data_IF_658280784967
#
_entry.id   IF_658280784967
#
_cell.length_a   1.000
_cell.length_b   1.000
_cell.length_c   1.000
_cell.angle_alpha   90.00
_cell.angle_beta   90.00
_cell.angle_gamma   90.00
#
_symmetry.space_group_name_H-M   'P 1'
#
loop_
_entity.id
_entity.type
_entity.pdbx_description
1 polymer ?
#
# COMPACT_ATOMS: atom_id res chain seq x y z
N UNK A 1 5.40 -21.77 -34.89
CA UNK A 1 7.24 -21.03 -34.82
C UNK A 1 7.90 -22.03 -35.99
N UNK A 2 7.96 -22.99 -36.06
CA UNK A 2 9.05 -23.92 -37.01
C UNK A 2 8.80 -23.23 -38.54
N UNK A 3 8.15 -22.70 -39.27
CA UNK A 3 7.15 -22.17 -40.34
C UNK A 3 8.26 -20.32 -40.46
N UNK A 4 7.83 -19.73 -39.17
CA UNK A 4 8.66 -18.40 -38.83
C UNK A 4 10.12 -18.84 -39.56
N UNK A 5 10.58 -19.73 -38.39
CA UNK A 5 12.12 -20.06 -38.37
C UNK A 5 12.39 -20.19 -39.72
N UNK A 6 11.87 -21.07 -40.69
CA UNK A 6 12.26 -21.36 -42.08
C UNK A 6 12.17 -20.41 -43.11
N UNK A 7 11.68 -19.08 -42.50
CA UNK A 7 10.99 -18.29 -43.67
C UNK A 7 12.34 -17.36 -43.36
N UNK A 8 12.50 -17.22 -42.32
CA UNK A 8 13.63 -16.04 -41.68
C UNK A 8 15.24 -16.99 -41.84
N UNK A 9 15.42 -17.69 -41.82
CA UNK A 9 16.49 -18.94 -42.73
C UNK A 9 16.75 -18.36 -44.30
N UNK A 10 15.42 -18.31 -44.81
CA UNK A 10 15.33 -18.02 -46.34
C UNK A 10 15.83 -16.58 -46.79
N UNK A 11 15.36 -15.84 -46.00
CA UNK A 11 15.16 -14.64 -46.11
C UNK A 11 16.99 -13.67 -45.90
N UNK A 12 17.86 -14.82 -44.87
CA UNK A 12 18.70 -14.84 -44.88
C UNK A 12 19.72 -15.54 -46.14
N UNK A 13 19.30 -16.37 -46.49
CA UNK A 13 20.30 -16.83 -47.89
C UNK A 13 19.78 -16.63 -49.13
N UNK A 14 19.15 -15.75 -49.08
CA UNK A 14 18.43 -15.35 -50.35
C UNK A 14 19.21 -14.07 -50.77
N UNK A 15 19.62 -14.11 -52.33
CA UNK A 15 20.52 -13.01 -52.59
C UNK A 15 19.91 -11.36 -53.71
N UNK A 16 18.61 -12.13 -54.39
CA UNK A 16 17.81 -11.12 -54.80
C UNK A 16 17.11 -10.22 -54.38
N UNK A 17 17.13 -8.84 -54.14
CA UNK A 17 16.93 -7.66 -53.52
C UNK A 17 14.56 -8.00 -53.53
N UNK A 18 14.64 -8.39 -54.96
CA UNK A 18 13.05 -8.47 -54.82
C UNK A 18 12.50 -9.43 -54.49
N UNK A 19 13.03 -10.27 -54.39
CA UNK A 19 12.69 -12.04 -53.47
C UNK A 19 12.63 -11.74 -52.22
N UNK A 20 13.78 -10.96 -51.67
CA UNK A 20 14.19 -10.31 -50.09
C UNK A 20 12.86 -9.66 -49.41
N UNK A 21 12.21 -8.93 -50.65
CA UNK A 21 11.13 -7.75 -50.27
C UNK A 21 9.57 -8.57 -49.93
N UNK A 22 9.72 -10.11 -50.79
CA UNK A 22 8.22 -10.70 -50.86
C UNK A 22 8.49 -11.44 -50.08
N UNK A 23 9.97 -11.68 -48.90
CA UNK A 23 9.92 -12.96 -47.76
C UNK A 23 10.12 -12.17 -46.85
N UNK A 24 10.39 -10.60 -46.91
CA UNK A 24 10.24 -9.74 -45.78
C UNK A 24 8.48 -9.44 -45.60
N UNK A 25 7.89 -9.61 -46.18
CA UNK A 25 6.28 -9.34 -46.25
C UNK A 25 5.31 -10.31 -45.76
N UNK A 26 5.88 -11.14 -46.25
CA UNK A 26 5.53 -12.51 -45.80
C UNK A 26 5.78 -12.97 -44.17
N UNK A 27 7.16 -12.47 -43.58
CA UNK A 27 7.18 -12.58 -42.49
C UNK A 27 6.79 -11.76 -41.13
N UNK A 28 5.88 -10.44 -41.94
CA UNK A 28 5.82 -9.22 -41.50
C UNK A 28 4.12 -10.18 -40.92
N UNK A 29 3.41 -10.59 -42.33
CA UNK A 29 1.74 -11.13 -42.13
C UNK A 29 2.42 -12.16 -41.24
N UNK A 30 3.16 -12.87 -41.19
CA UNK A 30 3.16 -13.99 -40.16
C UNK A 30 3.36 -13.48 -38.52
N UNK A 31 4.14 -12.51 -38.42
CA UNK A 31 3.76 -11.71 -36.80
C UNK A 31 3.11 -11.20 -36.70
N UNK A 32 2.14 -10.97 -37.42
CA UNK A 32 1.17 -9.92 -36.99
C UNK A 32 0.10 -11.28 -36.76
N UNK A 33 -0.63 -11.95 -37.45
CA UNK A 33 -1.24 -12.75 -37.40
C UNK A 33 -0.74 -13.95 -35.68
N UNK A 34 0.29 -13.88 -35.66
CA UNK A 34 0.96 -14.28 -34.12
C UNK A 34 0.78 -13.63 -33.05
N UNK A 35 0.82 -12.34 -33.56
CA UNK A 35 0.51 -11.17 -32.08
C UNK A 35 -0.99 -11.40 -32.13
N UNK A 36 -1.53 -11.59 -32.96
CA UNK A 36 -2.94 -11.21 -32.87
C UNK A 36 -3.87 -12.59 -32.04
N UNK A 37 -2.78 -13.80 -32.62
CA UNK A 37 -3.53 -14.91 -31.98
C UNK A 37 -2.97 -15.24 -30.71
N UNK A 38 -2.20 -14.46 -30.22
CA UNK A 38 -1.50 -14.28 -28.52
C UNK A 38 -2.54 -13.50 -27.86
N UNK A 39 -2.70 -12.46 -28.44
CA UNK A 39 -3.95 -11.49 -28.02
C UNK A 39 -5.52 -12.17 -27.70
N UNK A 40 -5.72 -12.84 -29.11
CA UNK A 40 -7.16 -13.75 -29.07
C UNK A 40 -7.31 -14.67 -28.00
N UNK A 41 -5.88 -14.99 -27.79
CA UNK A 41 -6.07 -16.19 -27.03
C UNK A 41 -6.02 -15.57 -25.20
N UNK A 42 -5.05 -14.80 -25.13
CA UNK A 42 -5.29 -14.25 -23.69
C UNK A 42 -6.46 -13.37 -23.21
N UNK A 43 -7.46 -12.61 -24.25
CA UNK A 43 -8.45 -11.84 -24.04
C UNK A 43 -9.40 -13.14 -23.82
N UNK A 44 -9.48 -14.53 -24.41
CA UNK A 44 -10.73 -15.68 -24.33
C UNK A 44 -10.27 -16.33 -22.57
N UNK A 45 -9.14 -16.31 -22.47
CA UNK A 45 -8.63 -16.75 -21.08
C UNK A 45 -8.96 -15.73 -20.06
N UNK A 46 -8.81 -14.15 -20.46
CA UNK A 46 -9.42 -13.34 -19.54
C UNK A 46 -10.94 -13.52 -19.18
N UNK A 47 -11.78 -13.36 -20.20
CA UNK A 47 -13.41 -13.76 -20.31
C UNK A 47 -13.63 -14.89 -19.32
N UNK A 48 -13.21 -15.85 -19.74
CA UNK A 48 -13.59 -17.16 -19.00
C UNK A 48 -12.81 -16.97 -17.88
N UNK A 49 -11.96 -16.59 -17.45
CA UNK A 49 -11.89 -16.12 -15.93
C UNK A 49 -12.49 -14.90 -15.45
N UNK A 50 -13.46 -13.97 -15.61
CA UNK A 50 -14.30 -13.35 -15.56
C UNK A 50 -15.35 -14.06 -14.80
N UNK A 51 -15.95 -14.99 -15.88
CA UNK A 51 -16.97 -15.53 -15.40
C UNK A 51 -16.73 -16.80 -14.54
N UNK A 52 -15.60 -17.16 -14.50
CA UNK A 52 -15.27 -17.84 -13.36
C UNK A 52 -15.16 -17.75 -11.80
N UNK A 53 -14.68 -16.14 -11.64
CA UNK A 53 -14.43 -15.64 -10.78
C UNK A 53 -16.06 -14.92 -10.01
N UNK A 54 -16.86 -14.52 -11.10
CA UNK A 54 -18.35 -14.48 -11.00
C UNK A 54 -18.80 -15.50 -10.20
N UNK A 55 -18.69 -16.70 -10.29
CA UNK A 55 -19.31 -17.83 -9.93
C UNK A 55 -18.12 -18.31 -8.70
N UNK A 56 -17.01 -18.31 -8.66
CA UNK A 56 -15.82 -18.84 -7.37
C UNK A 56 -15.46 -17.52 -7.26
N UNK A 57 -15.35 -16.73 -6.24
CA UNK A 57 -14.30 -15.59 -5.98
C UNK A 57 -13.01 -16.09 -5.96
N UNK A 58 -13.00 -17.20 -5.20
CA UNK A 58 -11.16 -17.30 -5.51
C UNK A 58 -10.46 -17.72 -6.23
N UNK A 59 -10.99 -18.19 -7.43
CA UNK A 59 -10.59 -18.02 -8.83
C UNK A 59 -9.59 -16.80 -8.96
N UNK A 60 -10.18 -15.77 -8.58
CA UNK A 60 -9.27 -14.52 -8.82
C UNK A 60 -7.84 -14.56 -8.39
N UNK A 61 -7.06 -15.42 -6.99
CA UNK A 61 -6.28 -15.75 -6.54
C UNK A 61 -5.65 -16.52 -7.47
N UNK A 62 -5.83 -17.41 -8.00
CA UNK A 62 -5.09 -18.68 -8.99
C UNK A 62 -5.18 -17.86 -10.00
N UNK A 63 -6.05 -17.42 -10.52
CA UNK A 63 -5.54 -16.45 -12.24
C UNK A 63 -4.26 -15.13 -11.65
N UNK A 64 -4.38 -14.69 -10.91
CA UNK A 64 -3.59 -13.39 -10.39
C UNK A 64 -2.05 -14.26 -9.94
N UNK A 65 -2.37 -15.07 -9.08
CA UNK A 65 -0.88 -15.62 -9.26
C UNK A 65 -0.12 -16.69 -10.27
N UNK A 66 -0.93 -16.96 -11.55
CA UNK A 66 -0.36 -17.54 -12.67
C UNK A 66 -0.09 -16.10 -13.42
N UNK A 67 -0.50 -15.20 -13.72
CA UNK A 67 -0.38 -14.24 -14.03
C UNK A 67 0.18 -13.14 -13.78
N UNK A 68 0.75 -13.06 -12.62
CA UNK A 68 1.50 -12.02 -11.77
C UNK A 68 3.00 -12.19 -11.96
N UNK A 69 3.17 -13.62 -12.59
CA UNK A 69 4.80 -13.57 -13.04
C UNK A 69 5.26 -13.12 -14.25
N UNK A 70 4.88 -11.99 -15.06
CA UNK A 70 5.89 -11.36 -16.03
C UNK A 70 7.44 -10.98 -16.18
N UNK A 71 7.85 -11.73 -16.65
CA UNK A 71 9.05 -11.98 -16.97
C UNK A 71 9.18 -10.23 -17.64
N UNK A 72 9.29 -8.85 -16.70
CA UNK A 72 9.39 -7.83 -17.27
C UNK A 72 10.87 -7.29 -17.63
N UNK A 73 11.13 -7.72 -19.07
CA UNK A 73 12.05 -7.39 -20.06
C UNK A 73 11.45 -5.70 -20.06
N UNK A 74 12.50 -4.33 -19.67
CA UNK A 74 12.03 -2.94 -19.71
C UNK A 74 11.85 -2.67 -21.16
N UNK A 75 10.96 -3.16 -21.95
CA UNK A 75 10.29 -2.87 -23.02
C UNK A 75 10.48 -1.70 -23.34
N UNK A 76 11.79 -0.91 -24.39
CA UNK A 76 12.22 0.28 -24.62
C UNK A 76 11.04 0.58 -25.52
N UNK A 77 10.45 2.12 -24.77
CA UNK A 77 9.45 2.77 -25.49
C UNK A 77 9.24 2.82 -26.91
N UNK A 78 8.15 2.85 -27.74
CA UNK A 78 8.50 2.89 -29.10
C UNK A 78 6.92 4.32 -29.20
N UNK A 79 7.50 4.92 -30.08
CA UNK A 79 6.52 6.18 -30.98
C UNK A 79 5.50 5.24 -31.22
N UNK A 80 4.63 6.34 -31.44
CA UNK A 80 3.13 5.92 -32.26
C UNK A 80 3.37 5.11 -33.57
N UNK A 81 4.35 5.08 -34.41
CA UNK A 81 5.06 4.76 -35.36
C UNK A 81 5.79 3.16 -35.11
N UNK A 82 5.84 3.12 -34.50
CA UNK A 82 6.40 1.99 -33.56
C UNK A 82 8.39 1.93 -34.00
N UNK A 83 8.98 2.85 -33.82
CA UNK A 83 10.36 3.55 -33.99
C UNK A 83 10.60 3.71 -32.48
N UNK A 84 11.79 3.04 -32.12
CA UNK A 84 12.77 2.96 -30.63
C UNK A 84 13.19 4.42 -30.52
N UNK A 85 12.65 5.05 -29.69
CA UNK A 85 12.55 6.28 -28.91
C UNK A 85 13.90 6.56 -28.09
N UNK A 86 14.57 7.53 -28.03
CA UNK A 86 16.15 7.32 -27.14
C UNK A 86 16.17 9.17 -26.99
N UNK A 87 15.25 9.98 -27.32
CA UNK A 87 15.36 11.37 -26.99
C UNK A 87 14.33 11.13 -25.38
N UNK A 88 15.18 11.96 -24.05
CA UNK A 88 14.62 12.25 -23.31
C UNK A 88 13.62 12.90 -23.02
N UNK A 89 13.12 14.11 -24.07
CA UNK A 89 12.31 14.72 -23.58
C UNK A 89 10.98 13.78 -23.95
N UNK A 90 10.94 13.59 -24.99
CA UNK A 90 9.87 12.81 -25.69
C UNK A 90 9.79 10.98 -25.17
N UNK A 91 11.02 10.80 -24.33
CA UNK A 91 10.89 9.59 -23.65
C UNK A 91 9.86 9.80 -22.50
N UNK A 92 9.79 11.13 -21.57
CA UNK A 92 9.35 11.62 -20.69
C UNK A 92 7.96 11.68 -21.31
N UNK A 93 7.33 12.42 -22.12
CA UNK A 93 6.09 12.26 -22.77
C UNK A 93 5.41 11.06 -22.96
N UNK A 94 6.30 10.01 -23.71
CA UNK A 94 5.95 8.75 -23.95
C UNK A 94 5.54 8.30 -22.57
N UNK A 95 6.47 8.07 -21.57
CA UNK A 95 6.05 7.49 -20.47
C UNK A 95 4.92 8.20 -19.82
N UNK A 96 5.04 10.05 -19.51
CA UNK A 96 3.56 10.29 -19.33
C UNK A 96 1.90 9.80 -19.56
N UNK A 97 2.21 9.88 -20.92
CA UNK A 97 0.41 9.24 -21.95
C UNK A 97 0.96 7.27 -21.71
N UNK A 98 2.07 6.66 -21.28
CA UNK A 98 1.85 5.61 -21.18
C UNK A 98 0.87 5.40 -19.52
N UNK A 99 1.33 5.91 -18.62
CA UNK A 99 0.74 5.78 -17.47
C UNK A 99 -0.58 6.62 -17.01
N UNK A 100 -0.73 7.27 -17.90
CA UNK A 100 -2.14 7.98 -18.00
C UNK A 100 -2.71 6.75 -18.54
N UNK A 101 -3.25 6.09 -19.33
CA UNK A 101 -3.46 4.81 -19.64
C UNK A 101 -3.81 4.39 -18.52
N UNK A 102 -3.10 3.54 -17.97
CA UNK A 102 -3.01 2.82 -17.34
C UNK A 102 -3.76 2.84 -15.71
N UNK A 103 -4.19 4.59 -15.42
CA UNK A 103 -5.12 4.87 -14.96
C UNK A 103 -6.86 4.58 -14.97
N UNK A 104 -7.94 4.03 -14.39
CA UNK A 104 -8.65 4.06 -14.76
C UNK A 104 -9.93 5.98 -14.60
N UNK A 105 -10.22 6.54 -15.47
CA UNK A 105 -11.16 7.53 -15.18
C UNK A 105 -12.30 7.03 -14.51
N UNK A 106 -11.92 7.82 -12.93
CA UNK A 106 -13.42 7.52 -12.03
C UNK A 106 -14.45 7.28 -12.33
N UNK A 107 -15.32 6.49 -11.79
CA UNK A 107 -16.61 6.28 -12.41
C UNK A 107 -17.55 7.39 -11.71
N UNK A 108 -17.84 8.49 -12.62
CA UNK A 108 -18.38 9.79 -12.13
C UNK A 108 -19.76 9.47 -11.33
N UNK A 109 -20.76 8.03 -11.53
CA UNK A 109 -22.08 8.01 -10.62
C UNK A 109 -21.35 7.05 -9.68
N UNK A 110 -19.79 7.16 -8.97
CA UNK A 110 -19.73 7.52 -7.65
C UNK A 110 -18.12 8.39 -7.22
N UNK A 111 -18.77 9.72 -8.19
CA UNK A 111 -18.29 11.03 -7.62
C UNK A 111 -18.74 11.26 -6.30
N UNK A 112 -17.89 11.79 -4.90
CA UNK A 112 -18.23 11.82 -3.63
C UNK A 112 -18.81 13.44 -3.76
N UNK A 113 -19.73 14.20 -4.05
CA UNK A 113 -19.84 15.37 -4.44
C UNK A 113 -20.40 16.54 -3.10
N UNK A 114 -19.90 15.85 -1.80
CA UNK A 114 -19.88 16.45 -0.21
C UNK A 114 -19.21 15.66 0.20
N UNK A 115 -17.95 15.71 0.20
CA UNK A 115 -17.03 14.99 1.66
C UNK A 115 -17.64 14.53 2.92
N UNK A 116 -18.33 16.06 3.39
CA UNK A 116 -18.44 16.26 4.64
C UNK A 116 -19.65 15.17 4.78
N UNK A 117 -20.68 15.27 4.18
CA UNK A 117 -21.77 14.53 3.99
C UNK A 117 -21.38 12.98 3.99
N UNK A 118 -20.75 12.47 3.62
CA UNK A 118 -20.06 11.47 3.13
C UNK A 118 -19.39 10.65 4.21
N UNK A 119 -18.84 11.15 5.11
CA UNK A 119 -17.73 10.76 6.30
C UNK A 119 -18.75 11.22 7.49
N UNK A 120 -20.17 11.93 7.70
CA UNK A 120 -21.19 12.32 8.81
C UNK A 120 -22.03 11.30 8.91
N UNK A 121 -22.31 10.04 7.85
CA UNK A 121 -22.88 9.52 7.88
C UNK A 121 -22.91 8.08 8.40
N UNK A 122 -21.84 7.74 8.86
CA UNK A 122 -21.25 6.43 9.59
C UNK A 122 -21.12 7.23 11.20
N UNK A 123 -21.30 8.24 11.78
CA UNK A 123 -20.78 8.34 13.16
C UNK A 123 -21.54 7.09 13.90
N UNK A 124 -22.78 6.56 13.54
CA UNK A 124 -23.49 5.81 14.86
C UNK A 124 -23.14 4.46 14.96
N UNK A 125 -22.37 3.75 14.19
CA UNK A 125 -21.11 2.21 13.74
C UNK A 125 -20.21 1.99 14.36
N UNK A 126 -19.78 2.82 14.89
CA UNK A 126 -18.13 3.50 15.52
C UNK A 126 -17.58 2.78 16.81
N UNK A 127 -18.41 2.04 17.55
CA UNK A 127 -18.38 1.38 18.61
C UNK A 127 -17.78 0.26 18.31
N UNK A 128 -17.44 -0.32 17.14
CA UNK A 128 -17.40 -1.92 16.89
C UNK A 128 -15.33 -1.83 16.29
N UNK A 129 -15.17 -0.65 16.17
CA UNK A 129 -13.85 -0.47 15.63
C UNK A 129 -12.33 -1.16 16.47
N UNK A 130 -12.58 -1.36 17.72
CA UNK A 130 -12.05 -2.28 18.66
C UNK A 130 -12.12 -3.45 19.19
N UNK A 131 -13.33 -3.98 18.55
CA UNK A 131 -13.91 -5.21 18.87
C UNK A 131 -13.34 -6.46 17.65
N UNK A 132 -12.17 -6.78 18.71
CA UNK A 132 -11.49 -8.33 16.83
C UNK A 132 -12.37 -9.28 17.47
N UNK A 133 -12.89 -10.23 16.78
CA UNK A 133 -13.53 -11.41 17.01
C UNK A 133 -12.03 -12.76 17.86
N UNK A 134 -12.57 -12.72 19.86
CA UNK A 134 -11.39 -13.52 20.18
C UNK A 134 -12.01 -15.25 19.27
N UNK A 135 -12.78 -15.62 18.58
CA UNK A 135 -12.50 -16.77 18.14
C UNK A 135 -11.95 -16.71 16.84
N UNK A 136 -11.49 -15.75 16.26
CA UNK A 136 -10.72 -15.70 14.97
C UNK A 136 -9.28 -16.33 15.58
N UNK A 137 -8.98 -17.07 14.18
CA UNK A 137 -7.23 -17.61 14.49
C UNK A 137 -6.48 -16.61 14.75
N UNK A 138 -5.84 -17.17 16.03
CA UNK A 138 -4.65 -16.78 16.22
C UNK A 138 -3.93 -15.87 15.92
N UNK A 139 -3.29 -16.03 14.63
CA UNK A 139 -2.66 -15.52 13.85
C UNK A 139 -3.44 -14.09 13.15
N UNK A 140 -4.51 -13.73 12.89
CA UNK A 140 -5.25 -13.03 12.56
C UNK A 140 -5.41 -12.12 13.84
N UNK A 141 -5.90 -12.43 14.88
CA UNK A 141 -5.84 -11.59 16.18
C UNK A 141 -4.55 -11.35 16.20
N UNK A 142 -3.45 -11.61 16.06
CA UNK A 142 -2.31 -10.81 16.43
C UNK A 142 -2.31 -9.94 15.07
N UNK A 143 -2.18 -9.99 13.96
CA UNK A 143 -2.32 -9.53 13.08
C UNK A 143 -2.62 -7.71 13.57
N UNK A 144 -4.27 -8.01 14.06
CA UNK A 144 -5.16 -7.30 14.05
C UNK A 144 -4.58 -6.47 15.43
N UNK A 145 -4.60 -7.16 16.30
CA UNK A 145 -3.63 -6.40 17.97
C UNK A 145 -2.34 -5.79 17.42
N UNK A 146 -1.44 -5.82 16.40
CA UNK A 146 -0.02 -4.75 15.86
C UNK A 146 -0.73 -4.26 15.06
N UNK A 147 -2.47 -4.18 14.69
CA UNK A 147 -2.67 -2.73 13.70
C UNK A 147 -2.39 -0.93 14.39
N UNK A 148 -2.27 -0.58 13.17
CA UNK A 148 -2.67 1.08 14.51
C UNK A 148 -3.70 1.28 14.30
N UNK A 149 -4.99 0.70 13.98
CA UNK A 149 -5.92 1.39 14.31
C UNK A 149 -6.59 0.32 15.64
N UNK A 150 -5.91 -0.51 16.37
CA UNK A 150 -5.93 -1.12 17.64
C UNK A 150 -4.95 -0.14 18.46
N UNK A 151 -3.87 -0.10 18.34
CA UNK A 151 -2.73 -0.24 19.12
C UNK A 151 -2.69 1.64 19.31
N UNK A 152 -3.34 2.57 18.26
CA UNK A 152 -3.19 3.70 18.77
C UNK A 152 -4.72 4.11 19.84
N UNK A 153 -5.88 4.06 19.39
CA UNK A 153 -6.60 3.99 20.99
C UNK A 153 -6.22 3.66 21.69
N UNK A 154 -5.63 2.65 21.73
CA UNK A 154 -5.51 1.54 22.98
C UNK A 154 -4.63 2.82 23.81
N UNK A 155 -3.46 2.72 23.29
CA UNK A 155 -2.59 3.84 23.54
C UNK A 155 -2.67 4.91 23.84
N UNK A 156 -3.52 5.93 23.38
CA UNK A 156 -4.50 7.24 23.58
C UNK A 156 -5.03 7.19 24.63
N UNK A 157 -6.27 6.16 25.08
CA UNK A 157 -6.60 5.88 26.47
C UNK A 157 -6.49 5.05 27.68
N UNK A 158 -4.73 5.20 27.57
CA UNK A 158 -4.11 4.50 28.12
C UNK A 158 -3.42 5.63 28.67
N UNK A 159 -3.51 6.90 28.25
CA UNK A 159 -2.54 8.27 29.15
C UNK A 159 -3.74 8.87 29.72
N UNK A 160 -3.66 9.40 30.85
CA UNK A 160 -3.79 10.26 31.91
C UNK A 160 -4.85 11.65 31.04
N UNK A 161 -6.03 11.87 31.75
CA UNK A 161 -6.53 12.94 31.06
C UNK A 161 -6.30 14.00 30.94
N UNK A 162 -5.09 14.92 31.86
CA UNK A 162 -4.69 15.93 31.72
C UNK A 162 -3.79 15.75 30.25
N UNK A 163 -3.61 14.60 30.08
CA UNK A 163 -2.16 15.01 28.65
C UNK A 163 -3.11 14.90 27.56
N UNK A 164 -4.84 13.83 27.42
CA UNK A 164 -5.51 13.58 26.61
C UNK A 164 -6.55 14.84 26.13
N UNK A 165 -6.92 15.62 27.16
CA UNK A 165 -7.77 16.44 27.04
C UNK A 165 -7.61 17.49 27.56
N UNK A 166 -6.01 17.69 26.77
CA UNK A 166 -5.15 19.29 26.99
C UNK A 166 -5.49 19.62 25.58
N UNK A 167 -6.28 20.84 25.80
CA UNK A 167 -5.92 22.14 24.47
C UNK A 167 -5.03 23.05 24.12
N UNK A 168 -4.50 22.33 23.15
CA UNK A 168 -3.40 22.46 22.50
C UNK A 168 -3.82 23.43 21.03
N UNK A 169 -2.47 24.19 21.04
CA UNK A 169 -3.19 25.23 19.57
C UNK A 169 -2.56 24.64 18.37
N UNK A 170 -1.40 23.67 18.83
CA UNK A 170 -0.68 23.09 17.83
C UNK A 170 0.07 21.87 18.87
N UNK A 171 0.21 20.96 17.32
CA UNK A 171 0.83 19.91 17.42
C UNK A 171 1.95 19.49 18.48
N UNK A 172 2.54 20.42 18.62
CA UNK A 172 4.13 20.66 18.53
C UNK A 172 3.94 21.08 20.55
N UNK A 173 2.85 21.83 21.18
CA UNK A 173 2.68 21.72 22.13
C UNK A 173 1.83 20.66 23.23
N UNK A 174 1.14 19.84 21.91
CA UNK A 174 1.25 18.27 22.84
C UNK A 174 2.13 16.90 22.62
N UNK A 175 2.57 17.64 21.92
CA UNK A 175 3.97 16.43 22.05
C UNK A 175 5.14 16.58 23.14
N UNK A 176 5.27 18.59 23.63
CA UNK A 176 5.92 18.50 24.81
C UNK A 176 5.09 18.12 26.06
N UNK A 177 3.97 17.95 26.19
CA UNK A 177 3.02 17.88 27.26
C UNK A 177 3.23 16.17 27.40
N UNK A 178 3.29 15.71 26.37
CA UNK A 178 3.39 13.72 25.80
C UNK A 178 4.91 13.69 26.68
N UNK A 179 5.90 14.18 25.94
CA UNK A 179 7.20 13.68 26.28
C UNK A 179 7.61 14.01 27.98
N UNK A 180 7.42 14.93 28.18
CA UNK A 180 7.33 15.38 29.67
C UNK A 180 6.27 14.26 30.56
N UNK A 181 4.92 13.78 30.21
CA UNK A 181 4.93 12.55 30.97
C UNK A 181 5.63 11.70 30.39
N UNK A 182 6.03 10.60 29.17
CA UNK A 182 6.59 10.04 29.11
C UNK A 182 7.87 9.74 30.19
N UNK A 183 8.40 10.90 30.51
CA UNK A 183 9.94 10.51 31.25
C UNK A 183 9.01 10.06 32.86
N UNK A 184 8.14 10.22 33.16
CA UNK A 184 7.34 9.67 34.33
C UNK A 184 7.82 8.16 34.07
N UNK A 185 7.42 7.33 33.07
CA UNK A 185 7.08 6.07 32.64
C UNK A 185 8.48 5.44 32.42
N UNK A 186 8.36 4.38 33.69
CA UNK A 186 9.92 3.58 33.86
C UNK A 186 9.64 3.03 32.85
N UNK A 187 11.31 2.90 31.72
CA UNK A 187 11.33 2.06 30.99
C UNK A 187 12.52 0.88 31.31
N UNK A 188 11.66 -0.16 31.37
CA UNK A 188 12.10 -1.52 32.18
C UNK A 188 12.30 -2.69 30.62
N UNK A 189 13.91 -2.21 30.06
CA UNK A 189 13.69 -3.32 28.88
C UNK A 189 14.24 -4.83 29.20
N UNK A 190 13.15 -5.51 28.55
CA UNK A 190 13.21 -7.21 28.83
C UNK A 190 14.58 -7.82 28.82
N UNK A 191 15.84 -7.85 29.70
CA UNK A 191 16.80 -8.20 29.79
C UNK A 191 16.68 -9.73 30.10
N UNK A 192 17.02 -10.53 29.36
CA UNK A 192 17.14 -12.08 29.68
C UNK A 192 17.77 -12.15 31.41
N UNK A 193 17.02 -13.01 32.06
CA UNK A 193 16.86 -13.86 33.53
C UNK A 193 17.00 -12.42 34.20
N UNK A 194 16.28 -11.03 34.15
CA UNK A 194 15.74 -10.21 35.27
C UNK A 194 14.24 -10.61 35.11
N UNK A 195 13.83 -10.29 36.28
CA UNK A 195 12.57 -10.59 36.92
C UNK A 195 12.25 -8.73 36.18
N UNK A 196 11.00 -9.01 35.65
CA UNK A 196 10.08 -7.90 35.00
C UNK A 196 9.01 -7.67 36.29
N UNK A 197 8.74 -5.81 36.25
CA UNK A 197 7.42 -5.95 36.83
C UNK A 197 6.04 -5.81 36.22
N UNK A 198 6.55 -5.74 35.09
CA UNK A 198 5.13 -5.28 34.13
C UNK A 198 5.47 -6.38 32.88
N UNK A 199 4.12 -7.02 32.33
CA UNK A 199 3.82 -7.83 31.62
C UNK A 199 4.77 -7.75 30.55
N UNK A 200 4.82 -6.11 30.06
CA UNK A 200 5.57 -6.17 28.85
C UNK A 200 6.22 -4.72 29.14
N UNK A 201 7.17 -4.34 28.21
CA UNK A 201 7.83 -3.04 28.35
C UNK A 201 6.66 -2.03 27.29
N UNK A 202 5.32 -1.86 27.44
CA UNK A 202 4.82 -1.29 26.76
C UNK A 202 3.98 -0.50 27.64
N UNK A 203 4.02 0.46 26.97
CA UNK A 203 3.52 2.12 27.66
C UNK A 203 2.14 1.81 27.99
N UNK A 204 0.74 0.99 27.92
CA UNK A 204 0.00 0.29 28.45
C UNK A 204 0.21 -0.70 29.45
N UNK A 205 1.27 -1.52 29.56
CA UNK A 205 1.43 -2.10 30.74
C UNK A 205 2.13 -1.82 32.07
N UNK A 206 2.60 -0.55 31.30
CA UNK A 206 4.01 -0.10 32.51
C UNK A 206 3.13 0.79 33.49
N UNK A 207 2.02 1.53 32.65
CA UNK A 207 1.08 2.57 32.85
C UNK A 207 -0.25 1.83 33.89
N UNK A 208 -0.67 0.73 33.98
CA UNK A 208 -1.47 -0.40 34.62
C UNK A 208 -0.46 -0.98 35.73
N UNK A 209 0.80 -1.06 35.71
CA UNK A 209 1.39 -1.43 36.75
C UNK A 209 1.81 -0.20 37.42
N UNK A 210 1.58 0.88 37.29
CA UNK A 210 1.86 2.32 37.85
C UNK A 210 0.49 2.72 38.39
N UNK A 211 -0.36 2.18 38.08
CA UNK A 211 -2.24 2.65 39.17
C UNK A 211 -1.74 1.33 40.06
N UNK A 212 -1.66 0.33 39.71
CA UNK A 212 -1.90 -0.99 40.64
C UNK A 212 -0.80 -0.40 42.50
N UNK A 213 0.34 0.02 41.39
CA UNK A 213 1.18 0.33 42.57
C UNK A 213 1.17 1.98 43.44
N UNK A 214 -0.16 2.48 42.72
CA UNK A 214 -0.91 3.92 43.17
C UNK A 214 0.06 4.84 43.04
N UNK A 215 1.28 4.64 42.20
CA UNK A 215 1.87 5.56 41.81
C UNK A 215 1.39 6.14 40.44
N UNK A 216 0.28 6.48 40.19
CA UNK A 216 -0.11 6.72 38.71
C UNK A 216 -0.86 8.01 39.22
N UNK A 217 0.02 9.18 38.23
CA UNK A 217 -0.30 10.66 38.46
C UNK A 217 -1.62 11.10 37.74
N UNK A 218 -2.91 11.23 38.02
CA UNK A 218 -3.81 11.37 37.22
C UNK A 218 -3.91 13.22 37.08
N UNK A 219 -3.28 13.84 38.10
CA UNK A 219 -3.44 15.42 38.03
C UNK A 219 -1.80 15.56 37.24
N UNK A 220 -1.65 16.72 36.97
CA UNK A 220 -0.74 18.13 36.33
C UNK A 220 0.62 17.88 37.15
N UNK A 221 1.67 17.59 37.16
CA UNK A 221 2.71 17.67 38.74
C UNK A 221 2.97 19.06 38.65
N UNK A 222 2.60 19.64 39.64
CA UNK A 222 2.11 20.70 40.84
C UNK A 222 3.83 22.40 40.42
N UNK A 223 4.78 21.90 39.20
CA UNK A 223 5.60 22.64 38.77
C UNK A 223 4.91 23.48 37.25
N UNK A 224 3.42 22.97 37.24
CA UNK A 224 2.90 23.49 35.75
C UNK A 224 2.89 25.23 35.85
N UNK A 225 3.10 25.84 37.15
CA UNK A 225 2.99 27.67 37.66
C UNK A 225 4.14 28.10 37.23
N UNK A 226 5.35 27.95 36.55
CA UNK A 226 6.51 28.21 36.11
C UNK A 226 6.37 27.99 34.41
N UNK A 227 6.34 29.85 33.82
CA UNK A 227 6.66 29.60 32.10
C UNK A 227 8.14 29.53 32.17
N UNK A 228 8.06 28.56 31.57
CA UNK A 228 9.95 27.98 30.55
C UNK A 228 9.96 29.91 29.75
N UNK A 229 11.12 30.51 30.12
CA UNK A 229 11.05 31.64 29.21
C UNK A 229 11.77 30.75 27.92
N UNK A 230 11.17 31.47 26.53
CA UNK A 230 10.91 31.13 25.43
C UNK A 230 12.80 32.18 24.85
N UNK A 231 13.32 30.58 25.14
CA UNK A 231 14.83 31.33 24.50
C UNK A 231 14.93 30.71 23.15
N UNK A 232 14.53 31.15 21.94
CA UNK A 232 14.59 31.75 20.88
C UNK A 232 16.48 31.83 20.58
N UNK A 233 16.65 30.48 19.38
CA UNK A 233 17.74 30.26 19.15
C UNK A 233 16.93 29.54 17.39
N UNK A 234 17.44 30.93 16.79
CA UNK A 234 17.34 30.58 15.29
C UNK A 234 18.56 29.61 14.44
#
# INVERSE_FOLDING_TARGET
>A
MRKRAAVRKKFKDTKSEHNKRLIEARLERMDQELRESVRRQQQLTEKNAVEAIKTNPKYFYTYAKNNSKLKTDVMALTDADGNLENDPPKLCELFSQQFAGVFNAPLRTMAIDDSGSFFRSGATEHQELCNYNKRAPTRVVTQRMTSISYRGPTLFNALPRYVRDKECSSVDQFKRVLDRFLTSVPDQPKIPHYSIRALSNSIPDQLALMRADGNFMDSPPHDTLYPVPFTGEG
#
